data_IF_316558843799
#
_entry.id   IF_316558843799
#
_cell.length_a   1.000
_cell.length_b   1.000
_cell.length_c   1.000
_cell.angle_alpha   90.00
_cell.angle_beta   90.00
_cell.angle_gamma   90.00
#
_symmetry.space_group_name_H-M   'P 1'
#
loop_
_entity.id
_entity.type
_entity.pdbx_description
1 polymer ?
#
# COMPACT_ATOMS: atom_id res chain seq x y z
N UNK A 1 9.87 -25.09 -3.82
CA UNK A 1 10.14 -23.28 -4.44
C UNK A 1 9.63 -22.62 -3.34
N UNK A 2 8.55 -22.90 -3.01
CA UNK A 2 8.52 -21.00 -2.09
C UNK A 2 8.87 -20.78 -0.59
N UNK A 3 9.54 -22.22 -0.06
CA UNK A 3 10.57 -22.14 1.19
C UNK A 3 11.94 -22.21 0.89
N UNK A 4 12.68 -22.11 -0.13
CA UNK A 4 14.08 -21.96 -0.79
C UNK A 4 14.47 -20.79 -0.31
N UNK A 5 15.79 -21.08 0.45
CA UNK A 5 16.60 -19.35 0.62
C UNK A 5 16.92 -18.47 -0.29
N UNK A 6 17.13 -19.09 -1.47
CA UNK A 6 17.71 -18.23 -2.21
C UNK A 6 16.47 -17.64 -2.94
N UNK A 7 15.80 -18.56 -3.71
CA UNK A 7 14.18 -17.65 -3.78
C UNK A 7 13.67 -17.30 -3.30
N UNK A 8 13.42 -17.52 -1.69
CA UNK A 8 13.10 -15.91 -0.47
C UNK A 8 14.35 -14.96 -0.29
N UNK A 9 15.26 -14.88 -0.58
CA UNK A 9 15.89 -13.74 -0.85
C UNK A 9 15.79 -13.06 -2.30
N UNK A 10 15.67 -13.93 -3.15
CA UNK A 10 14.93 -12.46 -4.81
C UNK A 10 13.99 -12.33 -4.76
N UNK A 11 12.94 -12.77 -4.06
CA UNK A 11 11.58 -12.19 -3.78
C UNK A 11 11.49 -11.03 -2.77
N UNK A 12 12.11 -11.40 -1.96
CA UNK A 12 11.74 -10.09 -0.76
C UNK A 12 12.99 -8.91 -1.81
N UNK A 13 14.39 -9.53 -2.10
CA UNK A 13 14.62 -8.15 -2.85
C UNK A 13 13.92 -7.82 -4.05
N UNK A 14 12.79 -8.27 -4.88
CA UNK A 14 12.21 -7.54 -5.50
C UNK A 14 11.52 -6.34 -4.93
N UNK A 15 10.59 -7.11 -3.55
CA UNK A 15 10.07 -5.64 -3.13
C UNK A 15 11.06 -4.69 -2.81
N UNK A 16 12.00 -4.71 -1.92
CA UNK A 16 12.62 -4.00 -1.62
C UNK A 16 12.92 -3.06 -2.84
N UNK A 17 13.24 -3.45 -4.25
CA UNK A 17 14.12 -2.77 -5.43
C UNK A 17 12.69 -1.89 -5.54
N UNK A 18 11.25 -2.17 -5.96
CA UNK A 18 10.32 -1.44 -5.56
C UNK A 18 10.48 -0.73 -4.77
N UNK A 19 10.61 -0.56 -3.53
CA UNK A 19 10.71 0.62 -2.29
C UNK A 19 11.71 1.48 -2.91
N UNK A 20 12.68 1.13 -3.11
CA UNK A 20 14.22 2.36 -3.02
C UNK A 20 13.58 3.18 -4.63
N UNK A 21 12.72 2.35 -5.48
CA UNK A 21 12.37 3.12 -6.48
C UNK A 21 10.85 4.51 -6.30
N UNK A 22 10.44 4.14 -5.55
CA UNK A 22 9.46 4.44 -4.70
C UNK A 22 9.84 5.67 -4.14
N UNK A 23 10.64 5.16 -2.62
CA UNK A 23 11.50 6.39 -1.89
C UNK A 23 12.43 7.32 -2.74
N UNK A 24 13.00 7.17 -4.09
CA UNK A 24 13.69 8.01 -4.90
C UNK A 24 12.45 8.65 -5.75
N UNK A 25 11.79 8.30 -5.65
CA UNK A 25 10.14 9.78 -5.97
C UNK A 25 9.39 10.16 -5.01
N UNK A 26 10.01 10.15 -4.06
CA UNK A 26 9.47 10.60 -2.34
C UNK A 26 8.13 9.94 -2.42
N UNK A 27 7.77 8.99 -2.99
CA UNK A 27 6.43 8.49 -2.44
C UNK A 27 5.92 7.88 -1.17
N UNK A 28 5.09 8.18 -0.61
CA UNK A 28 4.72 8.20 0.69
C UNK A 28 4.54 6.30 1.26
N UNK A 29 4.86 5.62 1.76
CA UNK A 29 4.74 4.53 1.79
C UNK A 29 5.03 3.67 3.57
N UNK A 30 4.48 3.02 4.21
CA UNK A 30 5.33 2.15 5.27
C UNK A 30 6.36 1.71 5.19
N UNK A 31 7.36 2.22 6.18
CA UNK A 31 8.76 1.41 6.68
C UNK A 31 9.01 0.77 7.30
N UNK A 32 9.86 -0.47 7.58
CA UNK A 32 10.75 -0.87 7.06
C UNK A 32 9.67 -1.51 5.42
N UNK A 33 10.42 -1.89 4.22
CA UNK A 33 9.85 -2.27 3.34
C UNK A 33 9.53 -4.09 3.63
N UNK A 34 8.50 -4.62 3.74
CA UNK A 34 8.03 -5.88 3.93
C UNK A 34 8.31 -6.51 3.03
N UNK A 35 8.24 -8.12 3.29
CA UNK A 35 8.62 -9.33 2.30
C UNK A 35 7.60 -9.36 0.87
N UNK A 36 6.38 -9.21 1.46
CA UNK A 36 5.31 -9.27 0.47
C UNK A 36 4.60 -8.13 -0.31
N UNK A 37 4.96 -6.95 -0.18
CA UNK A 37 4.61 -6.20 -0.35
C UNK A 37 4.43 -4.74 -0.10
N UNK A 38 3.83 -3.75 -0.67
CA UNK A 38 4.36 -2.14 -0.10
C UNK A 38 3.01 -1.58 0.34
N UNK A 39 2.55 -0.76 1.37
CA UNK A 39 1.28 0.04 1.41
C UNK A 39 1.49 1.40 1.64
N UNK A 40 1.31 1.54 0.48
CA UNK A 40 1.47 3.17 0.28
C UNK A 40 0.65 4.12 1.64
N UNK A 41 0.85 5.04 1.97
CA UNK A 41 0.64 5.85 3.06
C UNK A 41 -0.49 7.01 2.24
N UNK A 42 -2.21 6.84 2.00
CA UNK A 42 -3.08 7.08 1.18
C UNK A 42 -2.74 8.65 2.43
N UNK A 43 -2.84 8.49 3.34
CA UNK A 43 -2.98 10.22 3.92
C UNK A 43 -2.18 11.26 3.92
N UNK A 44 -0.68 10.67 3.59
CA UNK A 44 0.49 11.19 2.87
C UNK A 44 0.42 11.71 1.84
N UNK A 45 -0.10 10.47 0.68
CA UNK A 45 -0.19 10.48 -0.35
C UNK A 45 -1.19 11.85 -0.84
N UNK A 46 -2.66 11.59 -0.83
CA UNK A 46 -3.39 12.31 -1.07
C UNK A 46 -4.25 13.52 0.46
N UNK A 47 -3.42 14.30 1.47
CA UNK A 47 -3.63 14.83 2.17
C UNK A 47 -4.92 16.09 1.90
N UNK A 48 -5.31 15.94 1.08
CA UNK A 48 -6.38 16.87 0.49
C UNK A 48 -7.83 16.42 0.48
N UNK A 49 -7.73 15.27 0.57
CA UNK A 49 -9.12 13.66 0.46
C UNK A 49 -9.28 13.58 2.16
N UNK A 50 -10.74 13.80 2.46
CA UNK A 50 -10.93 13.78 3.67
C UNK A 50 -11.33 12.08 3.57
N UNK A 51 -11.12 11.13 4.78
CA UNK A 51 -11.23 9.93 4.86
C UNK A 51 -12.90 9.00 4.22
N UNK A 52 -13.53 10.62 4.30
CA UNK A 52 -15.49 10.25 3.91
C UNK A 52 -15.33 9.86 2.48
N UNK A 53 -14.02 10.62 1.69
CA UNK A 53 -14.26 10.63 0.09
C UNK A 53 -13.59 9.40 -0.44
N UNK A 54 -12.85 8.06 0.57
CA UNK A 54 -12.40 7.21 0.39
C UNK A 54 -11.65 7.05 -0.51
N UNK A 55 -10.24 7.81 0.18
CA UNK A 55 -9.15 8.15 -1.09
C UNK A 55 -8.24 7.45 -0.91
N UNK A 56 -8.35 6.33 -0.32
CA UNK A 56 -7.72 4.56 -0.59
C UNK A 56 -8.08 4.12 -1.61
N UNK A 57 -9.61 4.22 -2.03
CA UNK A 57 -10.34 3.19 -3.12
C UNK A 57 -10.08 4.28 -4.23
N UNK A 58 -9.99 5.79 -4.18
CA UNK A 58 -9.70 6.76 -5.23
C UNK A 58 -8.36 6.21 -5.75
N UNK A 59 -7.17 6.21 -5.15
CA UNK A 59 -6.25 5.80 -5.56
C UNK A 59 -5.64 4.41 -6.26
N UNK A 60 -6.64 3.58 -5.45
CA UNK A 60 -6.69 2.31 -6.63
C UNK A 60 -6.91 2.57 -7.73
N UNK A 61 -8.54 3.43 -8.34
CA UNK A 61 -8.90 3.63 -9.64
C UNK A 61 -7.99 4.24 -10.35
N UNK A 62 -7.03 5.08 -9.33
CA UNK A 62 -6.01 5.90 -10.07
C UNK A 62 -5.19 5.16 -10.76
N UNK A 63 -4.25 4.35 -9.70
CA UNK A 63 -3.32 3.08 -10.38
C UNK A 63 -3.56 2.44 -11.71
N UNK A 64 -5.23 1.99 -11.60
CA UNK A 64 -5.05 0.85 -12.37
C UNK A 64 -5.83 1.85 -13.68
N UNK A 65 -6.64 3.33 -13.71
CA UNK A 65 -6.52 4.36 -14.71
C UNK A 65 -5.44 4.22 -15.52
N UNK A 66 -4.24 4.58 -14.82
CA UNK A 66 -3.02 5.47 -15.18
C UNK A 66 -1.81 4.31 -15.63
N UNK A 67 -1.70 3.45 -14.60
CA UNK A 67 -0.78 2.57 -14.85
C UNK A 67 -1.52 1.04 -15.38
N UNK A 68 -2.60 0.42 -15.45
CA UNK A 68 -2.96 -0.82 -15.53
C UNK A 68 -2.75 -1.69 -14.23
N UNK A 69 -2.44 -1.22 -12.96
CA UNK A 69 -2.00 -1.77 -12.19
C UNK A 69 -3.00 -1.73 -11.12
N UNK A 70 -3.76 -3.58 -10.79
CA UNK A 70 -4.86 -3.00 -9.64
C UNK A 70 -3.74 -3.72 -8.61
N UNK A 71 -4.16 -2.98 -7.59
CA UNK A 71 -3.86 -2.71 -6.22
C UNK A 71 -5.11 -3.11 -5.61
N UNK A 72 -5.29 -3.09 -3.81
CA UNK A 72 -6.11 -3.31 -2.82
C UNK A 72 -5.76 -2.41 -1.89
N UNK A 73 -7.14 -1.67 -1.92
CA UNK A 73 -6.97 -0.84 -0.50
C UNK A 73 -7.72 -1.36 0.84
N UNK A 74 -6.52 -0.79 1.89
CA UNK A 74 -6.59 -1.66 3.18
C UNK A 74 -6.66 -0.10 4.08
N UNK A 75 -7.94 -0.02 4.11
CA UNK A 75 -8.26 0.96 5.09
C UNK A 75 -10.19 1.35 4.83
N UNK A 76 -10.46 1.92 5.07
CA UNK A 76 -12.11 2.41 5.69
C UNK A 76 -13.12 2.08 5.24
N UNK A 77 -12.84 1.44 4.02
CA UNK A 77 -14.13 0.01 3.04
C UNK A 77 -13.93 -1.01 3.55
N UNK A 78 -12.45 -1.84 3.47
CA UNK A 78 -12.10 -2.95 4.46
C UNK A 78 -12.51 -3.09 5.35
N UNK A 79 -12.40 -1.80 6.33
CA UNK A 79 -12.83 -2.22 8.26
C UNK A 79 -14.22 -1.56 8.17
N UNK A 80 -15.09 -1.42 7.73
CA UNK A 80 -16.00 -0.71 7.56
C UNK A 80 -16.24 0.16 8.96
N UNK A 81 -16.84 -0.17 9.79
CA UNK A 81 -17.32 0.42 11.33
C UNK A 81 -15.99 1.16 12.16
N UNK A 82 -15.14 0.03 11.83
CA UNK A 82 -14.32 0.37 12.54
C UNK A 82 -12.91 -1.16 13.03
N UNK A 83 -11.91 -0.81 13.65
CA UNK A 83 -11.31 -1.91 13.48
C UNK A 83 -11.70 -2.72 15.39
N UNK A 84 -11.31 -3.44 15.77
CA UNK A 84 -12.11 -4.18 16.68
C UNK A 84 -11.73 -3.32 18.20
N UNK A 85 -10.46 -2.80 18.18
CA UNK A 85 -9.78 -1.74 18.99
C UNK A 85 -10.78 -0.63 19.17
N UNK A 86 -11.65 -0.22 18.34
CA UNK A 86 -12.31 1.17 18.15
C UNK A 86 -11.41 2.55 17.60
N UNK A 87 -10.33 1.78 16.95
CA UNK A 87 -9.23 2.80 16.29
C UNK A 87 -9.83 2.82 15.27
N UNK A 88 -9.40 4.79 14.38
CA UNK A 88 -9.65 4.86 12.77
C UNK A 88 -8.47 3.82 12.55
N UNK A 89 -9.53 3.13 10.88
CA UNK A 89 -8.74 2.55 10.27
C UNK A 89 -7.63 3.05 10.00
N UNK A 90 -6.43 2.18 9.18
CA UNK A 90 -5.00 2.82 8.62
C UNK A 90 -5.75 3.55 7.03
N UNK A 91 -5.12 4.23 6.23
CA UNK A 91 -5.31 4.58 5.25
C UNK A 91 -4.12 4.26 4.19
N UNK A 92 -4.41 2.82 3.30
CA UNK A 92 -3.70 2.26 2.76
C UNK A 92 -3.99 1.37 1.52
N UNK A 93 -3.06 1.64 0.76
CA UNK A 93 -2.87 0.92 -0.72
C UNK A 93 -1.79 -0.24 -0.92
N UNK A 94 -1.96 -1.43 -0.88
CA UNK A 94 -1.16 -2.33 -1.31
C UNK A 94 -0.71 -2.58 -2.78
N UNK A 95 0.23 -2.47 -3.09
CA UNK A 95 1.47 -2.60 -3.95
C UNK A 95 1.90 -4.31 -4.08
#
# INVERSE_FOLDING_TARGET
EATDLAYLAHRIGQVRELGRRLEARQVPFLRPVGGHGIYLDVRRFLPHLPAAELPGQALVVELYREGGIRTVEVGSIMFGEGTPEGREPLELVRL
#
